data_IF_046281688023
#
_entry.id   IF_046281688023
#
_cell.length_a   1.000
_cell.length_b   1.000
_cell.length_c   1.000
_cell.angle_alpha   90.00
_cell.angle_beta   90.00
_cell.angle_gamma   90.00
#
_symmetry.space_group_name_H-M   'P 1'
#
loop_
_entity.id
_entity.type
_entity.pdbx_description
1 polymer ?
#
# COMPACT_ATOMS: atom_id res chain seq x y z
N UNK A 1 50.39 27.21 -23.06
CA UNK A 1 50.68 25.29 -23.45
C UNK A 1 50.54 24.64 -21.90
N UNK A 2 49.72 24.45 -20.61
CA UNK A 2 50.03 24.20 -19.47
C UNK A 2 48.68 23.74 -18.95
N UNK A 3 48.67 22.33 -19.34
CA UNK A 3 47.87 21.33 -18.52
C UNK A 3 46.56 22.10 -17.73
N UNK A 4 46.07 21.83 -18.69
CA UNK A 4 44.23 21.52 -18.48
C UNK A 4 44.31 19.53 -18.41
N UNK A 5 45.16 19.54 -17.21
CA UNK A 5 44.60 17.91 -17.40
C UNK A 5 44.35 17.50 -16.07
N UNK A 6 43.10 17.73 -15.31
CA UNK A 6 42.70 16.72 -14.22
C UNK A 6 41.25 17.73 -13.89
N UNK A 7 40.64 17.33 -14.44
CA UNK A 7 38.98 17.71 -14.63
C UNK A 7 38.88 16.62 -13.40
N UNK A 8 38.87 17.07 -12.02
CA UNK A 8 38.55 16.48 -10.77
C UNK A 8 37.04 15.55 -11.06
N UNK A 9 37.76 14.11 -11.50
CA UNK A 9 36.31 13.25 -10.58
C UNK A 9 36.29 13.64 -9.25
N UNK A 10 35.05 14.67 -9.14
CA UNK A 10 34.70 14.51 -7.59
C UNK A 10 34.23 13.10 -6.88
N UNK A 11 35.04 12.20 -6.00
CA UNK A 11 34.94 10.78 -6.09
C UNK A 11 34.05 10.89 -5.10
N UNK A 12 33.21 11.51 -4.04
CA UNK A 12 32.70 11.56 -3.04
C UNK A 12 31.22 12.32 -3.84
N UNK A 13 31.22 13.09 -4.65
CA UNK A 13 29.89 13.04 -5.54
C UNK A 13 28.90 11.88 -5.85
N UNK A 14 30.09 11.24 -7.01
CA UNK A 14 29.61 9.97 -7.14
C UNK A 14 29.22 9.52 -6.44
N UNK A 15 30.17 8.80 -5.51
CA UNK A 15 29.76 8.00 -3.98
C UNK A 15 28.46 8.55 -3.49
N UNK A 16 28.31 9.99 -3.50
CA UNK A 16 26.61 10.05 -3.13
C UNK A 16 25.53 10.26 -3.93
N UNK A 17 26.04 9.97 -5.04
CA UNK A 17 25.04 9.30 -6.05
C UNK A 17 24.68 8.31 -5.96
N UNK A 18 25.95 7.55 -5.71
CA UNK A 18 25.43 5.75 -5.61
C UNK A 18 24.70 5.68 -4.36
N UNK A 19 25.17 6.22 -3.17
CA UNK A 19 24.72 5.80 -2.06
C UNK A 19 23.23 6.08 -2.04
N UNK A 20 22.71 7.54 -2.69
CA UNK A 20 20.89 8.11 -3.03
C UNK A 20 20.54 7.12 -3.65
N UNK A 21 21.18 6.36 -4.89
CA UNK A 21 20.25 5.31 -5.50
C UNK A 21 20.01 4.03 -5.28
N UNK A 22 21.28 3.94 -4.26
CA UNK A 22 20.73 2.54 -3.27
C UNK A 22 19.84 2.35 -2.58
N UNK A 23 19.92 4.02 -1.52
CA UNK A 23 18.39 3.92 -0.81
C UNK A 23 17.40 4.31 -1.23
N UNK A 24 17.37 4.90 -2.40
CA UNK A 24 15.72 5.43 -2.97
C UNK A 24 15.58 3.85 -4.09
N UNK A 25 16.19 2.74 -4.32
CA UNK A 25 15.88 1.43 -4.37
C UNK A 25 14.88 0.71 -2.95
N UNK A 26 16.03 0.70 -2.55
CA UNK A 26 15.32 -0.01 -1.07
C UNK A 26 14.05 0.36 -0.70
N UNK A 27 13.84 1.68 -0.21
CA UNK A 27 12.62 2.60 -0.06
C UNK A 27 11.72 2.19 -1.03
N UNK A 28 12.15 2.06 -2.43
CA UNK A 28 10.64 1.97 -3.12
C UNK A 28 10.50 0.26 -3.17
N UNK A 29 11.42 -0.95 -3.09
CA UNK A 29 10.94 -2.01 -2.62
C UNK A 29 10.17 -2.30 -1.80
N UNK A 30 10.65 -1.40 -0.20
CA UNK A 30 9.87 -1.76 0.92
C UNK A 30 8.55 -1.08 0.75
N UNK A 31 7.91 -0.17 -0.40
CA UNK A 31 6.89 0.82 -0.22
C UNK A 31 6.11 -0.61 -1.46
N UNK A 32 6.88 -0.88 -2.81
CA UNK A 32 6.44 -1.55 -3.45
C UNK A 32 5.87 -3.22 -2.58
N UNK A 33 6.71 -4.05 -1.66
CA UNK A 33 5.93 -4.99 -1.02
C UNK A 33 4.81 -4.45 -0.08
N UNK A 34 5.44 -3.64 0.95
CA UNK A 34 3.93 -3.17 1.26
C UNK A 34 2.70 -3.03 1.16
N UNK A 35 2.66 -2.10 0.04
CA UNK A 35 1.56 -1.65 -0.61
C UNK A 35 0.83 -3.09 -1.24
N UNK A 36 1.72 -4.37 -2.33
CA UNK A 36 1.16 -5.46 -2.40
C UNK A 36 0.58 -5.96 -1.61
N UNK A 37 0.89 -6.41 -0.44
CA UNK A 37 0.50 -7.00 0.98
C UNK A 37 -0.54 -6.06 1.35
N UNK A 38 -0.66 -5.15 1.95
CA UNK A 38 -1.85 -4.15 2.29
C UNK A 38 -2.97 -4.76 1.61
N UNK A 39 -2.67 -3.94 0.38
CA UNK A 39 -3.53 -4.45 -0.88
C UNK A 39 -4.02 -5.47 -1.09
N UNK A 40 -3.83 -6.79 -0.63
CA UNK A 40 -4.24 -7.93 -0.88
C UNK A 40 -5.52 -7.99 0.79
N UNK A 41 -4.25 -7.71 1.88
CA UNK A 41 -4.63 -7.89 2.97
C UNK A 41 -6.29 -7.26 3.16
N UNK A 42 -6.45 -5.99 2.74
CA UNK A 42 -7.51 -5.27 2.67
C UNK A 42 -8.73 -5.90 1.75
N UNK A 43 -8.70 -6.73 0.77
CA UNK A 43 -9.52 -7.09 -0.25
C UNK A 43 -9.95 -8.77 0.67
N UNK A 44 -9.04 -9.32 1.03
CA UNK A 44 -9.65 -10.22 2.15
C UNK A 44 -9.71 -10.20 3.24
N UNK A 45 -10.06 -9.02 4.17
CA UNK A 45 -10.58 -8.74 4.65
C UNK A 45 -12.27 -8.58 4.61
N UNK A 46 -12.29 -7.65 3.49
CA UNK A 46 -13.32 -7.40 2.84
C UNK A 46 -14.06 -8.58 2.46
N UNK A 47 -13.57 -9.29 1.86
CA UNK A 47 -14.23 -10.87 1.61
C UNK A 47 -15.16 -11.67 2.67
N UNK A 48 -14.11 -11.59 3.71
CA UNK A 48 -14.56 -11.89 4.89
C UNK A 48 -15.50 -11.19 5.77
N UNK A 49 -15.53 -10.16 5.85
CA UNK A 49 -16.81 -9.39 6.21
C UNK A 49 -17.90 -9.11 5.50
N UNK A 50 -17.85 -9.62 4.25
CA UNK A 50 -19.20 -9.21 3.23
C UNK A 50 -20.04 -10.91 3.54
N UNK A 51 -19.21 -11.70 3.58
CA UNK A 51 -19.63 -13.15 3.90
C UNK A 51 -20.62 -13.09 4.87
N UNK A 52 -19.88 -13.20 6.03
CA UNK A 52 -20.72 -12.68 7.20
C UNK A 52 -22.00 -11.82 7.34
N UNK A 53 -22.02 -10.83 6.23
CA UNK A 53 -23.13 -9.52 6.01
C UNK A 53 -24.18 -10.50 5.37
N UNK A 54 -23.67 -11.02 4.47
CA UNK A 54 -24.60 -11.69 3.51
C UNK A 54 -25.28 -12.67 3.69
N UNK A 55 -25.07 -13.74 5.04
CA UNK A 55 -25.51 -14.94 5.37
C UNK A 55 -26.87 -14.63 6.28
N UNK A 56 -26.70 -12.95 6.91
CA UNK A 56 -28.20 -12.69 7.82
C UNK A 56 -28.78 -11.73 6.88
N UNK A 57 -28.14 -11.77 5.74
CA UNK A 57 -30.12 -10.64 4.66
C UNK A 57 -30.44 -9.48 5.01
N UNK A 58 -29.55 -9.12 6.20
CA UNK A 58 -30.57 -8.01 6.83
C UNK A 58 -29.20 -6.48 6.34
N UNK A 59 -29.71 -5.54 5.75
CA UNK A 59 -28.62 -4.14 6.08
C UNK A 59 -28.41 -4.15 7.28
N UNK A 60 -29.20 -3.79 8.23
CA UNK A 60 -28.78 -3.05 9.98
C UNK A 60 -27.87 -4.16 10.74
N UNK A 61 -28.22 -5.48 10.21
CA UNK A 61 -27.00 -6.27 11.42
C UNK A 61 -25.61 -6.28 10.27
N UNK A 62 -25.46 -5.99 8.76
CA UNK A 62 -24.29 -5.88 8.37
C UNK A 62 -24.06 -4.67 9.15
N UNK A 63 -24.42 -3.70 9.04
CA UNK A 63 -23.72 -2.39 9.66
C UNK A 63 -23.37 -2.75 11.43
N UNK A 64 -24.35 -3.58 11.85
CA UNK A 64 -24.07 -3.65 13.04
C UNK A 64 -22.23 -4.71 13.48
N UNK A 65 -22.54 -5.39 12.82
CA UNK A 65 -21.34 -6.28 12.76
C UNK A 65 -20.09 -5.56 12.04
N UNK A 66 -20.31 -4.26 11.22
CA UNK A 66 -18.91 -3.89 10.63
C UNK A 66 -18.58 -2.53 11.86
N UNK A 67 -19.36 -2.27 12.50
CA UNK A 67 -19.17 -1.21 13.44
C UNK A 67 -18.72 -1.58 14.62
N UNK A 68 -19.02 -2.76 15.06
CA UNK A 68 -18.41 -4.09 16.65
C UNK A 68 -17.13 -4.61 15.91
N UNK A 69 -17.01 -4.99 15.19
CA UNK A 69 -15.59 -5.49 14.13
C UNK A 69 -14.70 -4.09 14.34
N UNK A 70 -15.07 -3.54 13.57
CA UNK A 70 -13.92 -2.05 13.77
C UNK A 70 -13.67 -1.72 14.97
N UNK A 71 -14.23 -1.45 15.76
CA UNK A 71 -13.94 -0.78 17.51
C UNK A 71 -13.22 -1.74 17.86
N UNK A 72 -13.03 -3.57 17.81
CA UNK A 72 -12.20 -4.12 18.01
C UNK A 72 -11.37 -3.86 17.51
N UNK A 73 -10.65 -3.99 15.72
CA UNK A 73 -9.61 -3.89 15.06
C UNK A 73 -9.14 -2.42 15.32
N UNK A 74 -9.60 -1.45 15.84
CA UNK A 74 -8.99 -0.24 15.75
C UNK A 74 -8.05 0.03 17.04
N UNK A 75 -8.93 -0.41 18.06
CA UNK A 75 -7.79 -0.99 19.10
C UNK A 75 -6.72 -1.49 18.99
N UNK A 76 -6.98 -2.68 18.72
CA UNK A 76 -5.29 -3.87 18.51
C UNK A 76 -4.88 -2.97 16.65
N UNK A 77 -4.66 -2.42 15.70
CA UNK A 77 -4.32 -2.14 14.60
C UNK A 77 -4.58 -0.81 14.53
N UNK A 78 -5.03 -0.10 15.07
CA UNK A 78 -5.01 1.26 14.99
C UNK A 78 -6.51 1.98 13.71
N UNK A 79 -6.68 3.32 13.74
CA UNK A 79 -7.05 3.25 12.77
C UNK A 79 -7.66 3.42 11.36
N UNK A 80 -6.20 2.56 10.49
CA UNK A 80 -6.25 2.03 9.40
C UNK A 80 -7.59 1.34 9.53
N UNK A 81 -8.23 0.27 10.41
CA UNK A 81 -9.38 -0.16 10.78
C UNK A 81 -10.91 0.40 10.78
N UNK A 82 -11.06 1.52 10.76
CA UNK A 82 -12.15 2.23 11.31
C UNK A 82 -13.19 1.82 10.36
N UNK A 83 -14.71 1.89 10.92
CA UNK A 83 -15.90 1.84 9.97
C UNK A 83 -15.71 2.40 8.43
N UNK A 84 -15.47 3.04 8.33
CA UNK A 84 -15.02 3.61 6.94
C UNK A 84 -13.80 2.84 6.22
N UNK A 85 -13.04 2.61 6.47
CA UNK A 85 -11.69 1.93 6.11
C UNK A 85 -12.62 0.44 5.79
N UNK A 86 -13.09 -0.30 6.81
CA UNK A 86 -13.83 -1.65 6.62
C UNK A 86 -15.10 -1.34 5.79
N UNK A 87 -15.73 -0.72 5.63
CA UNK A 87 -16.99 -0.25 4.42
C UNK A 87 -16.24 -0.64 3.11
N UNK A 88 -15.16 0.41 3.01
CA UNK A 88 -14.30 0.33 1.89
C UNK A 88 -13.70 -0.66 1.15
N UNK A 89 -13.17 -1.28 2.39
CA UNK A 89 -12.15 -3.04 1.92
C UNK A 89 -13.87 -3.96 1.49
N UNK A 90 -14.78 -3.75 2.10
CA UNK A 90 -16.08 -4.22 1.36
C UNK A 90 -16.72 -4.46 0.20
N UNK A 91 -16.56 -2.87 0.09
CA UNK A 91 -16.85 -2.58 -1.72
C UNK A 91 -15.38 -3.05 -2.25
N UNK A 92 -14.78 -3.45 -2.02
CA UNK A 92 -13.34 -3.38 -2.91
C UNK A 92 -13.04 -4.96 -3.07
N UNK A 93 -13.98 -5.70 -2.08
CA UNK A 93 -14.17 -7.50 -2.36
C UNK A 93 -15.23 -7.41 -3.26
N UNK A 94 -16.04 -6.67 -3.41
CA UNK A 94 -17.58 -6.53 -4.12
C UNK A 94 -17.10 -5.60 -5.63
N UNK A 95 -16.61 -5.80 -5.71
CA UNK A 95 -15.62 -5.13 -7.21
C UNK A 95 -15.25 -6.04 -8.08
N UNK A 96 -14.24 -6.79 -7.09
CA UNK A 96 -12.92 -7.77 -7.54
C UNK A 96 -13.81 -9.45 -6.87
N UNK A 97 -14.38 -9.39 -7.37
CA UNK A 97 -14.73 -11.20 -6.97
C UNK A 97 -13.68 -12.31 -6.59
N UNK A 98 -12.78 -12.21 -7.94
CA UNK A 98 -11.73 -12.75 -7.94
C UNK A 98 -10.29 -12.44 -7.41
N UNK A 99 -9.81 -13.33 -6.33
CA UNK A 99 -8.66 -12.99 -5.81
C UNK A 99 -7.23 -13.11 -7.06
N UNK A 100 -7.07 -13.81 -7.78
CA UNK A 100 -6.50 -13.43 -8.87
C UNK A 100 -6.40 -12.13 -9.54
N UNK A 101 -7.45 -11.22 -9.27
CA UNK A 101 -7.49 -10.04 -10.29
C UNK A 101 -7.33 -8.96 -8.86
N UNK A 102 -7.34 -9.98 -7.49
CA UNK A 102 -6.86 -8.41 -6.35
C UNK A 102 -5.80 -8.90 -6.58
N UNK A 103 -4.80 -10.19 -6.31
CA UNK A 103 -3.45 -10.63 -6.43
C UNK A 103 -2.55 -9.56 -8.01
N UNK A 104 -3.93 -9.56 -8.84
CA UNK A 104 -3.07 -8.59 -10.46
C UNK A 104 -2.77 -7.03 -9.72
N UNK A 105 -3.87 -6.62 -9.24
CA UNK A 105 -3.79 -4.80 -8.74
C UNK A 105 -2.49 -4.61 -7.72
N UNK A 106 -2.35 -5.83 -7.11
CA UNK A 106 -1.74 -5.81 -5.55
C UNK A 106 -0.24 -5.71 -6.54
N UNK A 107 0.02 -6.32 -7.46
CA UNK A 107 1.13 -6.51 -8.40
C UNK A 107 1.14 -5.04 -9.50
N UNK A 108 0.44 -4.74 -9.81
CA UNK A 108 0.14 -3.39 -10.73
C UNK A 108 0.32 -1.92 -10.66
N UNK A 109 -0.01 -1.83 -8.94
CA UNK A 109 -0.24 -0.71 -8.69
C UNK A 109 1.53 0.22 -9.10
N UNK A 110 2.03 0.67 -10.09
CA UNK A 110 3.20 1.37 -9.80
C UNK A 110 3.55 2.62 -9.16
N UNK A 111 3.66 2.27 -8.88
CA UNK A 111 4.31 3.91 -7.70
C UNK A 111 4.83 4.82 -8.66
N UNK A 112 3.52 5.63 -8.42
CA UNK A 112 4.17 7.38 -9.11
C UNK A 112 5.51 7.26 -8.80
N UNK A 113 5.98 8.11 -9.68
CA UNK A 113 7.05 8.41 -9.26
C UNK A 113 7.58 9.70 -8.52
N UNK A 114 7.78 9.39 -7.39
CA UNK A 114 8.18 10.81 -6.42
C UNK A 114 9.12 11.96 -7.23
N UNK A 115 8.15 12.73 -7.26
CA UNK A 115 9.10 13.90 -7.46
C UNK A 115 9.30 14.14 -6.26
N UNK A 116 10.53 14.50 -5.74
CA UNK A 116 10.92 14.94 -4.39
C UNK A 116 12.44 15.45 -5.06
N UNK A 117 12.50 16.54 -5.54
CA UNK A 117 13.93 17.11 -5.80
C UNK A 117 13.30 18.27 -6.90
N UNK A 118 13.00 19.29 -6.75
CA UNK A 118 12.89 20.65 -7.11
C UNK A 118 12.78 21.69 -5.70
N UNK A 119 13.57 22.21 -5.11
CA UNK A 119 14.05 22.98 -4.36
C UNK A 119 15.57 23.42 -3.41
#
# INVERSE_FOLDING_TARGET
MATDVLGHRHPEAALLGELRELIAQARQHVAQTANSTLTLLYWRVGTRIQREVLQDGRADYGAQIVATVSRQLVREYGQGFGVRSLRRMIQFAEGFADEAVAATLARVRKSAPGGFGDA
#
